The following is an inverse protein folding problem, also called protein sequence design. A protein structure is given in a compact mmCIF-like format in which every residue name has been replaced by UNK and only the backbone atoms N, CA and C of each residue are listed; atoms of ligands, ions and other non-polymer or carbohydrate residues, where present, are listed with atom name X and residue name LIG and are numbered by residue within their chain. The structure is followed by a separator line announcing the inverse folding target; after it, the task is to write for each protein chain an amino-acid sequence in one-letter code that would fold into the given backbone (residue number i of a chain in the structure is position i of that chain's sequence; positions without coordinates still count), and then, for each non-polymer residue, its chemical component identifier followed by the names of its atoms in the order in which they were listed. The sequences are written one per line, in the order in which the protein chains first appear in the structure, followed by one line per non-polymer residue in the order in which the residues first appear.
data_IF_450404646595
#
_entry.id   IF_450404646595
#
_cell.length_a   1.000
_cell.length_b   1.000
_cell.length_c   1.000
_cell.angle_alpha   90.00
_cell.angle_beta   90.00
_cell.angle_gamma   90.00
#
_symmetry.space_group_name_H-M   'P 1'
#
loop_
_entity.id
_entity.type
_entity.pdbx_description
1 polymer ?
#
# COMPACT_ATOMS: atom_id res chain seq x y z
N UNK A 1 5.73 3.07 -9.62
CA UNK A 1 6.80 3.20 -10.30
C UNK A 1 8.10 4.14 -9.51
N UNK A 2 9.18 3.75 -9.41
CA UNK A 2 10.23 5.09 -9.21
C UNK A 2 10.72 5.81 -10.13
N UNK A 3 10.45 7.08 -9.83
CA UNK A 3 11.19 7.88 -11.25
C UNK A 3 12.82 8.44 -10.86
N UNK A 4 13.48 8.52 -11.90
CA UNK A 4 14.80 8.90 -11.71
C UNK A 4 15.28 9.91 -10.49
N UNK A 5 14.49 11.28 -10.69
CA UNK A 5 14.92 11.90 -9.80
C UNK A 5 14.89 11.36 -8.64
N UNK A 6 13.92 10.19 -8.17
CA UNK A 6 13.92 9.61 -6.72
C UNK A 6 14.70 9.03 -6.36
N UNK A 7 15.08 8.34 -7.34
CA UNK A 7 16.16 6.99 -7.91
C UNK A 7 17.60 7.88 -7.08
N UNK A 8 18.11 9.34 -7.84
CA UNK A 8 19.27 9.76 -7.83
C UNK A 8 19.51 10.73 -6.32
N UNK A 9 18.21 10.72 -5.79
CA UNK A 9 18.12 11.56 -4.85
C UNK A 9 18.66 10.16 -3.39
N UNK A 10 18.01 9.39 -3.61
CA UNK A 10 17.87 8.54 -2.84
C UNK A 10 19.44 7.59 -2.59
N UNK A 11 19.57 7.30 -4.16
CA UNK A 11 21.45 6.60 -4.17
C UNK A 11 22.07 7.76 -3.60
N UNK A 12 22.29 9.55 -3.61
CA UNK A 12 23.05 10.08 -3.11
C UNK A 12 22.89 10.24 -1.63
N UNK A 13 21.80 10.06 -1.31
CA UNK A 13 21.74 9.82 0.46
C UNK A 13 22.40 8.96 1.27
N UNK A 14 22.61 7.43 0.14
CA UNK A 14 23.33 6.18 0.50
C UNK A 14 24.88 6.40 0.33
N UNK A 15 25.13 7.12 -0.74
CA UNK A 15 26.37 7.26 -0.93
C UNK A 15 27.15 8.34 0.22
N UNK A 16 26.39 9.12 0.41
CA UNK A 16 26.57 10.34 1.65
C UNK A 16 26.66 9.75 3.02
N UNK A 17 26.22 8.66 3.44
CA UNK A 17 26.06 7.90 4.38
C UNK A 17 27.26 7.20 4.42
N UNK A 18 27.39 6.07 3.33
CA UNK A 18 28.36 5.01 3.40
C UNK A 18 29.97 5.49 3.11
N UNK A 19 29.89 6.87 2.50
CA UNK A 19 31.32 7.74 2.53
C UNK A 19 31.43 8.64 3.90
N UNK A 20 30.75 8.43 4.56
CA UNK A 20 31.00 9.28 5.84
C UNK A 20 31.78 8.77 6.85
N UNK A 21 32.95 9.71 7.12
CA UNK A 21 33.79 9.39 8.38
C UNK A 21 33.47 8.73 9.71
N UNK A 22 32.16 9.61 10.16
CA UNK A 22 31.24 8.90 11.50
C UNK A 22 29.99 8.95 11.16
N UNK A 23 29.47 7.81 11.10
CA UNK A 23 28.35 6.84 11.61
C UNK A 23 27.48 8.01 13.13
N UNK A 24 26.27 8.42 12.09
CA UNK A 24 25.21 9.26 12.90
C UNK A 24 24.38 7.72 13.75
N UNK A 25 23.69 8.08 15.00
CA UNK A 25 22.57 7.14 15.19
C UNK A 25 21.67 6.83 14.35
N UNK A 26 20.64 7.48 13.43
CA UNK A 26 19.99 7.60 12.23
C UNK A 26 20.30 7.30 10.90
N UNK A 27 21.80 7.03 10.52
CA UNK A 27 22.39 6.57 9.38
C UNK A 27 21.93 5.45 9.30
N UNK A 28 21.58 4.00 9.59
CA UNK A 28 21.58 2.94 9.42
C UNK A 28 20.14 3.26 9.14
N UNK A 29 19.14 3.63 9.78
CA UNK A 29 17.62 4.11 9.40
C UNK A 29 17.48 4.24 8.25
N UNK A 30 17.78 5.38 7.80
CA UNK A 30 17.66 6.67 6.59
C UNK A 30 18.40 6.02 5.24
N UNK A 31 19.63 5.15 5.28
CA UNK A 31 20.53 4.20 4.53
C UNK A 31 19.29 2.83 4.19
N UNK A 32 18.61 2.99 5.37
CA UNK A 32 17.74 1.37 5.21
C UNK A 32 16.70 1.77 3.82
N UNK A 33 15.97 2.60 4.04
CA UNK A 33 14.98 3.65 3.60
C UNK A 33 15.36 3.82 2.13
N UNK A 34 16.19 4.74 1.85
CA UNK A 34 16.65 4.98 0.49
C UNK A 34 17.62 4.23 -0.54
N UNK A 35 17.87 2.88 0.29
CA UNK A 35 18.23 1.68 -0.17
C UNK A 35 17.36 1.02 -0.84
N UNK A 36 16.32 1.09 -0.38
CA UNK A 36 14.73 0.15 -0.68
C UNK A 36 14.38 0.91 -2.30
N UNK A 37 14.10 2.46 -2.12
CA UNK A 37 14.07 3.14 -3.11
C UNK A 37 14.80 3.07 -4.40
N UNK A 38 16.12 2.65 -4.11
CA UNK A 38 17.37 2.52 -5.04
C UNK A 38 17.42 0.92 -5.64
N UNK A 39 17.27 -0.07 -4.83
CA UNK A 39 16.91 -1.00 -5.21
C UNK A 39 15.60 -1.59 -6.01
N UNK A 40 14.53 -0.97 -5.61
CA UNK A 40 13.18 -1.10 -6.45
C UNK A 40 13.52 -0.09 -7.85
N UNK A 41 14.04 0.85 -7.99
CA UNK A 41 14.49 1.51 -9.39
C UNK A 41 14.99 0.25 -10.45
N UNK A 42 16.04 -0.32 -9.78
CA UNK A 42 17.16 -1.14 -10.49
C UNK A 42 16.02 -2.48 -10.99
N UNK A 43 15.55 -2.46 -9.87
CA UNK A 43 14.64 -3.52 -10.58
C UNK A 43 13.61 -3.77 -11.53
N UNK A 44 13.14 -2.42 -11.19
CA UNK A 44 12.40 -2.40 -12.69
C UNK A 44 13.39 -1.64 -13.89
N UNK A 45 13.90 -1.40 -13.92
CA UNK A 45 15.48 -1.29 -15.17
C UNK A 45 15.35 -2.74 -15.63
N UNK A 46 15.22 -3.72 -14.57
CA UNK A 46 15.37 -5.20 -15.33
C UNK A 46 14.14 -5.63 -15.85
N UNK A 47 12.56 -5.18 -15.38
CA UNK A 47 11.54 -5.60 -15.77
C UNK A 47 11.42 -6.37 -14.91
N UNK A 48 11.79 -6.47 -13.14
CA UNK A 48 10.78 -6.52 -12.02
C UNK A 48 10.11 -5.43 -11.72
N UNK A 49 9.55 -5.83 -10.88
CA UNK A 49 8.40 -4.77 -9.87
C UNK A 49 7.43 -4.61 -10.63
N UNK A 50 6.90 -5.22 -11.39
CA UNK A 50 5.44 -4.49 -12.18
C UNK A 50 4.26 -4.67 -10.93
N UNK A 51 4.41 -5.53 -10.18
CA UNK A 51 3.27 -5.81 -9.23
C UNK A 51 3.92 -5.91 -7.80
N UNK A 52 3.05 -5.39 -6.84
CA UNK A 52 3.40 -5.53 -5.65
C UNK A 52 2.26 -6.75 -4.79
N UNK A 53 2.34 -7.88 -4.30
CA UNK A 53 1.77 -8.69 -3.26
C UNK A 53 1.27 -8.17 -2.57
N UNK A 54 -0.02 -8.02 -1.84
CA UNK A 54 -0.92 -7.67 -1.13
C UNK A 54 -1.99 -9.14 -0.76
N UNK A 55 -1.80 -9.25 0.94
CA UNK A 55 -2.55 -9.99 1.08
C UNK A 55 -3.48 -9.32 1.44
N UNK A 56 -4.85 -9.65 1.56
CA UNK A 56 -6.30 -9.30 1.74
C UNK A 56 -7.12 -10.20 2.55
N UNK A 57 -7.88 -9.97 3.60
CA UNK A 57 -8.33 -11.41 4.12
C UNK A 57 -10.00 -10.35 3.96
N UNK A 58 -11.08 -11.09 3.68
CA UNK A 58 -12.52 -10.27 4.27
C UNK A 58 -13.13 -11.36 4.80
N UNK A 59 -14.24 -10.82 6.09
CA UNK A 59 -14.91 -12.06 6.79
C UNK A 59 -16.10 -11.14 6.01
N UNK A 60 -17.43 -11.87 6.30
CA UNK A 60 -18.52 -11.52 7.20
C UNK A 60 -19.26 -12.53 8.38
N UNK A 61 -19.51 -11.41 8.76
CA UNK A 61 -20.18 -11.51 10.37
C UNK A 61 -21.43 -10.82 10.35
N UNK A 62 -22.85 -11.65 9.99
CA UNK A 62 -24.34 -11.12 9.85
C UNK A 62 -24.18 -10.18 8.18
N UNK A 63 -24.61 -8.78 9.27
CA UNK A 63 -24.54 -7.49 8.55
C UNK A 63 -22.95 -6.92 8.29
N UNK A 64 -21.90 -7.23 9.06
CA UNK A 64 -21.13 -6.91 9.13
C UNK A 64 -19.26 -7.15 7.61
N UNK A 65 -19.12 -6.66 7.33
CA UNK A 65 -17.39 -6.89 6.96
C UNK A 65 -16.95 -6.09 7.35
N UNK A 66 -15.48 -7.39 7.74
CA UNK A 66 -14.54 -7.06 7.93
C UNK A 66 -12.85 -7.32 7.09
N UNK A 67 -12.62 -6.23 7.07
CA UNK A 67 -11.40 -6.19 5.80
C UNK A 67 -9.96 -6.25 6.15
N UNK A 68 -8.79 -6.96 6.03
CA UNK A 68 -7.85 -6.26 6.51
C UNK A 68 -6.73 -6.25 5.33
N UNK A 69 -5.63 -5.29 6.05
CA UNK A 69 -4.53 -5.25 4.63
C UNK A 69 -3.45 -4.79 5.38
N UNK A 70 -2.18 -4.66 4.98
CA UNK A 70 -0.89 -4.73 5.76
C UNK A 70 -0.17 -3.20 5.80
N UNK A 71 -1.21 -2.15 5.33
CA UNK A 71 -0.56 -0.67 4.93
C UNK A 71 -1.14 0.09 6.08
N UNK A 72 -0.90 1.25 6.12
CA UNK A 72 -0.65 2.29 6.84
C UNK A 72 -2.02 3.26 5.65
N UNK A 73 -3.08 2.90 5.46
CA UNK A 73 -3.86 3.55 4.43
C UNK A 73 -3.99 5.40 5.05
N UNK A 74 -4.26 6.01 4.04
CA UNK A 74 -4.47 7.77 4.61
C UNK A 74 -6.22 6.96 4.40
N UNK A 75 -6.96 7.87 5.49
CA UNK A 75 -8.49 7.79 5.76
C UNK A 75 -9.15 7.77 4.53
N UNK A 76 -9.15 8.45 3.59
CA UNK A 76 -9.73 8.45 2.43
C UNK A 76 -10.49 7.12 1.42
N UNK A 77 -9.32 6.31 1.70
CA UNK A 77 -9.70 5.28 0.85
C UNK A 77 -10.30 3.92 1.53
N UNK A 78 -10.23 4.33 3.19
CA UNK A 78 -11.18 3.80 4.02
C UNK A 78 -12.85 3.84 3.58
N UNK A 79 -12.48 5.63 3.64
CA UNK A 79 -14.25 5.88 3.56
C UNK A 79 -14.52 5.56 2.10
N UNK A 80 -14.10 5.11 1.05
CA UNK A 80 -14.52 4.64 0.14
C UNK A 80 -15.11 3.02 -0.25
N UNK A 81 -14.24 2.17 0.84
CA UNK A 81 -14.34 1.10 1.03
C UNK A 81 -15.79 1.16 1.71
N UNK A 82 -16.43 1.61 2.74
CA UNK A 82 -17.25 1.75 3.42
C UNK A 82 -18.39 2.38 2.71
N UNK A 83 -18.14 3.61 2.09
CA UNK A 83 -18.93 3.94 1.04
C UNK A 83 -19.66 3.09 0.11
N UNK A 84 -18.80 2.25 -0.56
CA UNK A 84 -19.19 1.13 -1.47
C UNK A 84 -19.54 -0.34 -1.19
N UNK A 85 -18.97 -0.65 0.07
CA UNK A 85 -19.08 -1.81 0.13
C UNK A 85 -20.96 -2.27 0.61
N UNK A 86 -21.00 -3.05 0.39
CA UNK A 86 -22.69 -4.05 0.29
C UNK A 86 -23.40 -4.39 1.57
N UNK A 87 -22.35 -4.23 2.73
CA UNK A 87 -22.64 -4.30 4.09
C UNK A 87 -23.20 -3.38 4.67
N UNK A 88 -24.20 -3.53 5.53
CA UNK A 88 -24.42 -2.45 6.23
C UNK A 88 -23.11 -1.63 7.13
N UNK A 89 -22.08 -2.09 7.50
CA UNK A 89 -20.95 -1.73 8.33
C UNK A 89 -19.76 -2.71 7.71
N UNK A 90 -18.63 -1.79 7.30
CA UNK A 90 -17.49 -2.03 7.25
C UNK A 90 -16.18 -1.87 8.13
N UNK A 91 -15.68 -2.72 8.56
CA UNK A 91 -14.26 -2.35 9.26
C UNK A 91 -13.00 -2.43 8.81
N UNK A 92 -12.24 -1.67 8.35
CA UNK A 92 -11.11 -1.49 8.00
C UNK A 92 -10.29 -2.06 9.33
N UNK A 93 -8.89 -3.37 8.93
CA UNK A 93 -7.90 -3.54 10.12
C UNK A 93 -7.06 -3.10 9.38
N UNK A 94 -5.75 -2.03 9.23
CA UNK A 94 -4.41 -1.53 8.91
C UNK A 94 -3.55 -2.46 9.63
N UNK A 95 -2.25 -3.21 9.29
CA UNK A 95 -0.92 -3.39 9.57
C UNK A 95 -1.38 -4.59 10.24
N UNK A 96 -2.48 -5.57 9.20
CA UNK A 96 -2.40 -7.15 9.40
C UNK A 96 -2.44 -7.83 7.99
N UNK A 97 -1.35 -8.23 8.46
CA UNK A 97 -0.56 -9.41 7.21
C UNK A 97 -0.28 -10.94 7.51
N UNK A 98 0.08 -11.89 6.96
CA UNK A 98 0.91 -12.53 7.98
C UNK A 98 2.22 -12.38 7.41
N UNK A 99 3.46 -12.89 8.04
CA UNK A 99 4.87 -12.76 7.29
C UNK A 99 5.64 -11.28 7.70
N UNK A 100 6.53 -10.92 6.47
CA UNK A 100 7.22 -9.64 6.98
C UNK A 100 7.12 -8.76 5.97
N UNK A 101 5.60 -9.01 5.79
CA UNK A 101 5.25 -7.38 4.52
C UNK A 101 5.33 -5.96 5.65
N UNK A 102 6.49 -5.59 4.82
CA UNK A 102 6.30 -4.31 5.67
C UNK A 102 5.02 -3.23 5.75
N UNK A 103 4.93 -3.16 6.57
CA UNK A 103 3.95 -1.80 6.91
C UNK A 103 4.69 -0.21 6.57
N UNK A 104 3.73 0.02 5.29
CA UNK A 104 4.54 1.41 4.47
C UNK A 104 2.89 2.16 4.77
N UNK A 105 3.33 3.40 4.53
CA UNK A 105 2.05 4.62 4.32
C UNK A 105 1.16 4.43 2.58
N UNK A 106 0.21 4.38 2.77
CA UNK A 106 -0.51 4.73 1.18
C UNK A 106 -1.11 6.06 1.14
N UNK A 107 -0.15 6.80 0.57
CA UNK A 107 -0.70 8.27 -0.06
C UNK A 107 -2.06 8.53 -0.81
N UNK A 108 -2.53 9.52 -0.55
CA UNK A 108 -3.31 10.06 -1.81
C UNK A 108 -2.51 10.85 -2.70
N UNK A 109 -3.28 10.76 -3.62
CA UNK A 109 -2.48 12.04 -5.02
C UNK A 109 -2.25 13.82 -4.44
N UNK A 110 -2.97 14.02 -3.36
CA UNK A 110 -3.30 14.81 -2.96
C UNK A 110 -2.05 14.83 -1.97
N UNK A 111 -2.13 14.23 -1.04
CA UNK A 111 -0.69 14.31 -0.33
C UNK A 111 0.80 14.03 -0.78
N UNK A 112 0.90 12.92 -1.97
CA UNK A 112 1.55 12.85 -2.51
C UNK A 112 2.42 14.58 -3.19
N UNK A 113 1.55 15.53 -3.58
CA UNK A 113 1.56 16.69 -3.92
C UNK A 113 2.06 17.46 -3.07
N UNK A 114 1.39 17.50 -1.54
CA UNK A 114 1.56 18.27 -0.76
C UNK A 114 3.19 18.09 -0.25
N UNK A 115 3.60 16.82 -0.20
CA UNK A 115 4.41 15.90 0.21
C UNK A 115 4.26 16.14 1.81
N UNK A 116 5.22 15.79 2.59
CA UNK A 116 5.69 15.12 4.41
C UNK A 116 6.29 13.59 3.82
N UNK A 117 6.01 13.27 5.38
CA UNK A 117 7.01 12.16 5.72
C UNK A 117 6.07 10.98 5.14
N UNK A 118 4.86 10.49 5.55
CA UNK A 118 4.09 9.62 5.06
C UNK A 118 3.36 9.42 3.40
N UNK A 119 4.20 10.34 2.60
CA UNK A 119 4.18 10.76 1.17
C UNK A 119 5.14 10.65 0.40
N UNK A 120 6.16 10.41 1.02
CA UNK A 120 7.71 10.06 0.91
C UNK A 120 8.07 8.75 0.25
N UNK A 121 8.28 8.76 -1.46
CA UNK A 121 8.64 7.17 -2.13
C UNK A 121 9.24 6.28 -1.42
N UNK A 122 10.46 6.95 -0.55
CA UNK A 122 10.92 6.37 0.83
C UNK A 122 10.42 5.28 1.76
N UNK A 123 8.57 5.67 2.27
CA UNK A 123 7.58 5.37 3.11
C UNK A 123 6.43 4.35 2.70
N UNK A 124 6.45 4.34 1.19
CA UNK A 124 5.83 3.80 0.16
C UNK A 124 6.30 2.49 -0.65
N UNK A 125 5.50 1.57 -0.46
CA UNK A 125 5.34 0.83 -1.18
C UNK A 125 4.98 0.41 -2.85
N UNK A 126 3.39 1.58 -2.28
CA UNK A 126 2.77 1.34 -3.54
C UNK A 126 1.78 2.90 -3.99
N UNK A 127 2.20 3.44 -4.88
CA UNK A 127 1.27 4.68 -4.85
C UNK A 127 -0.30 4.79 -5.15
N UNK A 128 -0.75 5.53 -5.56
CA UNK A 128 -2.38 6.03 -5.28
C UNK A 128 -3.13 5.39 -5.94
N UNK A 129 -2.55 4.89 -7.29
CA UNK A 129 -3.07 4.07 -8.19
C UNK A 129 -2.78 2.54 -7.86
N UNK A 130 -1.87 1.78 -7.11
CA UNK A 130 -1.95 0.79 -6.23
C UNK A 130 -3.21 0.53 -4.67
N UNK A 131 -2.93 1.98 -4.45
CA UNK A 131 -4.22 1.49 -3.77
C UNK A 131 -5.38 1.89 -3.65
N UNK A 132 -6.15 2.18 -5.19
CA UNK A 132 -7.44 1.75 -5.69
C UNK A 132 -7.56 0.55 -6.46
N UNK A 133 -6.75 -0.09 -6.82
CA UNK A 133 -6.87 -1.04 -6.89
C UNK A 133 -7.33 -1.67 -5.35
N UNK A 134 -6.06 -1.81 -4.39
CA UNK A 134 -6.79 -1.97 -3.30
C UNK A 134 -8.29 -2.02 -2.63
N UNK A 135 -8.67 -0.71 -2.86
CA UNK A 135 -9.97 -0.51 -2.63
C UNK A 135 -11.17 -0.92 -3.41
N UNK A 136 -10.68 -1.19 -4.83
CA UNK A 136 -11.60 -1.67 -5.44
C UNK A 136 -11.74 -3.41 -5.61
N UNK A 137 -10.63 -4.13 -5.38
CA UNK A 137 -10.39 -5.07 -4.47
C UNK A 137 -11.60 -5.70 -3.24
N UNK A 138 -10.70 -4.78 -2.67
CA UNK A 138 -11.62 -4.93 -1.24
C UNK A 138 -13.39 -4.99 -1.19
N UNK A 139 -14.05 -4.20 -1.85
CA UNK A 139 -15.14 -3.72 -2.09
C UNK A 139 -15.68 -4.91 -3.44
N UNK A 140 -15.13 -5.39 -3.99
CA UNK A 140 -15.14 -6.78 -5.31
C UNK A 140 -15.60 -7.56 -3.92
N UNK A 141 -14.39 -8.23 -2.85
CA UNK A 141 -14.58 -9.35 -2.21
C UNK A 141 -15.75 -9.42 -1.04
N UNK A 142 -16.04 -7.99 -0.28
CA UNK A 142 -16.79 -7.99 0.00
C UNK A 142 -18.02 -8.27 -0.46
N UNK A 143 -18.62 -7.55 -1.67
CA UNK A 143 -19.91 -7.81 -2.49
C UNK A 143 -20.16 -9.33 -2.80
N UNK A 144 -19.33 -9.65 -2.82
CA UNK A 144 -19.03 -11.12 -3.40
C UNK A 144 -19.75 -12.11 -2.04
N UNK A 145 -19.40 -11.64 -0.75
CA UNK A 145 -20.10 -12.37 0.25
C UNK A 145 -21.82 -12.48 0.80
N UNK A 146 -21.98 -11.08 0.16
CA UNK A 146 -23.63 -10.47 0.21
C UNK A 146 -24.15 -10.89 -1.06
N UNK A 147 -23.41 -11.46 -2.24
CA UNK A 147 -24.34 -12.10 -3.46
C UNK A 147 -24.92 -13.46 -3.33
N UNK A 148 -25.80 -14.09 -3.96
CA UNK A 148 -26.64 -14.86 -3.37
C UNK A 148 -26.54 -15.69 -4.28
N UNK A 149 -26.00 -17.31 -3.96
CA UNK A 149 -25.56 -17.74 -5.71
C UNK A 149 -27.03 -18.22 -6.25
N UNK A 150 -27.87 -18.26 -5.38
CA UNK A 150 -29.12 -19.20 -5.67
C UNK A 150 -30.18 -17.59 -6.44
N UNK A 151 -29.87 -16.37 -6.49
CA UNK A 151 -30.44 -15.56 -7.08
C UNK A 151 -29.69 -15.02 -8.49
N UNK A 152 -28.78 -15.75 -9.05
CA UNK A 152 -27.54 -15.52 -10.00
C UNK A 152 -27.99 -17.19 -11.11
N UNK A 153 -28.09 -18.01 -10.04
CA UNK A 153 -29.09 -19.31 -11.09
C UNK A 153 -30.10 -19.59 -11.28
N UNK A 154 -31.02 -18.22 -11.26
CA UNK A 154 -32.92 -18.05 -11.29
C UNK A 154 -32.95 -17.13 -12.46
N UNK A 155 -32.90 -17.24 -13.51
CA UNK A 155 -33.53 -16.12 -14.52
C UNK A 155 -33.50 -17.27 -15.91
N UNK A 156 -34.75 -18.25 -15.77
CA UNK A 156 -34.92 -18.46 -17.07
C UNK A 156 -34.65 -17.48 -18.46
#
# INVERSE_FOLDING_TARGET
IIAEPEYAASKQVCDEIDTRPTRLKTDAWTRHFHGLVVDRYLAQQKGGWKTYPVELHVLRLGDVAIATNPFELYVSYGVQMQARSAAEQTMLIQLAATGNQPAYYVPTPQAMAAGGYSAEVTHNMIGPEGAQVLVDRTVEEIDSLWSDPAKEAGTP
#
